data_IF_287727446682
#
_entry.id   IF_287727446682
#
_cell.length_a   1.000
_cell.length_b   1.000
_cell.length_c   1.000
_cell.angle_alpha   90.00
_cell.angle_beta   90.00
_cell.angle_gamma   90.00
#
_symmetry.space_group_name_H-M   'P 1'
#
loop_
_entity.id
_entity.type
_entity.pdbx_description
1 polymer ?
#
# COMPACT_ATOMS: atom_id res chain seq x y z
N UNK A 1 8.50 -9.79 -13.53
CA UNK A 1 9.95 -10.07 -13.28
C UNK A 1 10.10 -10.66 -11.60
N UNK A 2 10.64 -11.81 -11.58
CA UNK A 2 10.92 -12.36 -10.07
C UNK A 2 12.19 -12.04 -10.05
N UNK A 3 12.47 -11.40 -8.90
CA UNK A 3 14.20 -11.61 -8.68
C UNK A 3 14.31 -12.11 -7.04
N UNK A 4 15.41 -12.60 -6.92
CA UNK A 4 16.17 -13.08 -5.75
C UNK A 4 16.09 -11.79 -4.53
N UNK A 5 15.89 -11.94 -3.50
CA UNK A 5 16.29 -10.63 -2.47
C UNK A 5 17.93 -10.55 -2.38
N UNK A 6 18.57 -11.35 -2.72
CA UNK A 6 20.25 -11.10 -2.89
C UNK A 6 20.31 -10.31 -4.05
N UNK A 7 20.09 -10.07 -5.02
CA UNK A 7 20.16 -9.68 -6.47
C UNK A 7 19.69 -8.06 -6.39
N UNK A 8 18.71 -7.85 -5.18
CA UNK A 8 18.08 -6.32 -4.85
C UNK A 8 18.93 -5.50 -5.28
N UNK A 9 20.30 -5.42 -4.96
CA UNK A 9 21.59 -4.28 -4.80
C UNK A 9 22.10 -4.10 -6.50
N UNK A 10 22.33 -5.39 -7.55
CA UNK A 10 22.92 -5.41 -8.55
C UNK A 10 21.29 -5.05 -9.40
N UNK A 11 20.12 -5.25 -9.30
CA UNK A 11 19.11 -5.08 -10.30
C UNK A 11 18.46 -3.67 -9.98
N UNK A 12 18.14 -3.17 -8.88
CA UNK A 12 17.62 -1.92 -8.23
C UNK A 12 18.64 -0.92 -8.49
N UNK A 13 19.56 -0.99 -7.71
CA UNK A 13 20.36 -0.44 -6.99
C UNK A 13 21.96 -0.10 -7.58
N UNK A 14 21.35 -0.13 -8.77
CA UNK A 14 22.76 0.19 -10.09
C UNK A 14 22.92 1.64 -9.99
N UNK A 15 22.21 2.93 -9.75
CA UNK A 15 22.09 3.91 -9.76
C UNK A 15 21.38 5.14 -8.48
N UNK A 16 21.82 6.25 -8.55
CA UNK A 16 21.00 6.77 -7.38
C UNK A 16 19.72 6.96 -7.78
N UNK A 17 18.55 6.88 -6.62
CA UNK A 17 17.55 6.32 -6.95
C UNK A 17 16.45 7.18 -5.85
N UNK A 18 15.72 7.63 -6.08
CA UNK A 18 14.66 8.10 -4.82
C UNK A 18 14.31 6.81 -4.64
N UNK A 19 13.71 6.99 -3.02
CA UNK A 19 12.83 5.98 -2.50
C UNK A 19 11.78 6.37 -2.22
N UNK A 20 10.22 5.24 -2.65
CA UNK A 20 9.54 5.50 -1.89
C UNK A 20 8.73 4.56 -0.96
N UNK A 21 8.79 4.23 0.29
CA UNK A 21 8.55 2.90 1.14
C UNK A 21 7.90 3.38 1.99
N UNK A 22 6.97 2.28 2.37
CA UNK A 22 6.49 2.29 4.04
C UNK A 22 6.97 0.99 5.13
N UNK A 23 7.56 1.53 6.08
CA UNK A 23 7.87 0.21 7.06
C UNK A 23 7.15 0.52 8.41
N UNK A 24 6.61 -1.12 8.34
CA UNK A 24 6.11 -1.69 9.19
C UNK A 24 7.16 -2.49 10.20
N UNK A 25 6.12 -3.04 11.54
CA UNK A 25 6.24 -3.83 12.05
C UNK A 25 6.42 -5.46 11.09
N UNK A 26 6.52 -5.76 10.03
CA UNK A 26 7.21 -6.58 9.30
C UNK A 26 8.60 -6.47 8.67
N UNK A 27 9.53 -7.45 8.74
CA UNK A 27 10.70 -7.68 8.41
C UNK A 27 10.69 -7.11 6.87
N UNK A 28 10.14 -7.76 6.07
CA UNK A 28 9.55 -7.51 4.67
C UNK A 28 9.63 -5.82 4.41
N UNK A 29 9.20 -5.18 5.10
CA UNK A 29 9.42 -3.46 5.32
C UNK A 29 10.52 -3.09 4.67
N UNK A 30 11.88 -3.53 5.63
CA UNK A 30 12.87 -2.74 5.53
C UNK A 30 14.06 -3.41 4.64
N UNK A 31 14.05 -4.35 3.67
CA UNK A 31 14.35 -5.11 2.46
C UNK A 31 14.74 -4.37 1.60
N UNK A 32 13.72 -3.65 0.92
CA UNK A 32 14.34 -2.82 -0.42
C UNK A 32 15.58 -1.97 0.25
N UNK A 33 14.90 -1.26 1.19
CA UNK A 33 15.41 0.18 1.91
C UNK A 33 17.11 -0.67 2.23
N UNK A 34 17.21 -1.71 2.91
CA UNK A 34 18.46 -2.51 3.21
C UNK A 34 19.36 -2.71 2.04
N UNK A 35 18.93 -3.01 1.02
CA UNK A 35 19.49 -3.05 -0.23
C UNK A 35 19.89 -2.13 -0.84
N UNK A 36 19.74 -1.25 -0.50
CA UNK A 36 20.41 0.02 -1.08
C UNK A 36 21.91 0.26 -0.84
N UNK A 37 23.01 0.08 -1.09
CA UNK A 37 24.52 0.94 -0.76
C UNK A 37 24.46 2.29 -0.34
N UNK A 38 25.34 2.62 0.14
CA UNK A 38 25.47 4.25 0.88
C UNK A 38 25.51 4.53 -0.60
N UNK A 39 24.87 6.15 -0.14
CA UNK A 39 24.90 7.22 -1.40
C UNK A 39 23.63 6.63 -2.30
N UNK A 40 23.79 5.51 -2.88
CA UNK A 40 22.64 5.42 -3.81
C UNK A 40 21.16 4.93 -3.14
N UNK A 41 20.47 5.52 -1.91
CA UNK A 41 19.53 5.41 -1.55
C UNK A 41 19.26 7.36 -0.94
N UNK A 42 19.39 8.38 -2.29
CA UNK A 42 19.98 9.52 -1.67
C UNK A 42 18.92 10.22 -1.13
N UNK A 43 17.56 10.32 -1.61
CA UNK A 43 16.32 11.12 -1.07
C UNK A 43 15.13 10.04 -0.97
N UNK A 44 14.16 10.24 -0.10
CA UNK A 44 12.63 9.93 -0.38
C UNK A 44 12.00 10.14 0.59
N UNK A 45 10.94 9.32 0.35
CA UNK A 45 9.63 9.44 1.50
C UNK A 45 10.12 8.04 2.51
N UNK A 46 9.33 7.97 3.82
CA UNK A 46 9.32 6.61 4.54
C UNK A 46 8.06 6.91 4.94
N UNK A 47 7.43 6.30 4.45
CA UNK A 47 6.17 6.80 5.47
C UNK A 47 5.89 5.18 6.29
N UNK A 48 5.62 6.04 7.83
CA UNK A 48 5.53 5.49 9.01
C UNK A 48 4.16 5.63 9.83
N UNK A 49 3.19 4.30 10.31
CA UNK A 49 2.25 4.69 11.10
C UNK A 49 2.31 5.66 12.05
N UNK A 50 1.50 6.50 12.56
CA UNK A 50 0.75 7.28 14.35
C UNK A 50 0.65 5.82 15.39
N UNK A 51 1.63 6.31 16.15
CA UNK A 51 1.64 5.28 17.33
C UNK A 51 1.97 4.07 16.99
N UNK A 52 3.17 3.64 16.05
CA UNK A 52 3.96 2.81 15.51
C UNK A 52 4.38 1.94 17.01
N UNK A 53 4.65 0.38 17.08
CA UNK A 53 4.94 -0.29 17.85
C UNK A 53 6.43 0.28 17.94
N UNK A 54 7.41 -0.10 19.15
CA UNK A 54 8.26 -0.29 19.36
C UNK A 54 9.32 -1.16 18.17
N UNK A 55 9.16 -1.99 17.87
CA UNK A 55 10.10 -2.89 16.59
C UNK A 55 9.90 -2.28 15.36
N UNK A 56 8.45 -1.44 15.38
CA UNK A 56 8.42 -0.83 14.20
C UNK A 56 9.64 0.72 13.78
N UNK A 57 9.46 1.04 14.99
CA UNK A 57 10.23 2.15 15.57
C UNK A 57 11.72 2.02 15.19
N UNK A 58 12.25 0.89 15.84
CA UNK A 58 13.49 0.54 15.66
C UNK A 58 13.90 0.56 14.05
N UNK A 59 12.78 -0.06 13.69
CA UNK A 59 13.29 -0.42 12.17
C UNK A 59 13.40 0.90 10.98
N UNK A 60 12.60 1.71 11.74
CA UNK A 60 12.64 3.30 11.08
C UNK A 60 13.89 3.85 11.60
N UNK A 61 14.58 3.83 12.89
CA UNK A 61 15.45 4.34 13.20
C UNK A 61 16.93 3.82 12.15
N UNK A 62 16.93 2.19 12.28
CA UNK A 62 17.80 2.01 11.51
C UNK A 62 17.98 1.64 9.89
N UNK A 63 17.02 2.05 9.36
CA UNK A 63 16.90 2.96 7.85
C UNK A 63 17.20 4.20 7.57
N UNK A 64 16.84 5.02 9.05
CA UNK A 64 16.81 6.39 8.70
C UNK A 64 18.43 6.72 9.11
N UNK A 65 19.26 5.89 9.93
CA UNK A 65 20.87 6.20 10.13
C UNK A 65 21.78 5.53 9.15
N UNK A 66 21.02 4.58 8.17
CA UNK A 66 21.92 4.21 6.93
C UNK A 66 21.93 5.45 5.78
N UNK A 67 20.64 6.13 5.57
CA UNK A 67 19.86 6.78 4.40
C UNK A 67 18.97 8.31 4.99
N UNK A 68 20.06 9.30 5.73
CA UNK A 68 19.67 10.06 6.37
C UNK A 68 18.88 11.38 5.06
N UNK A 69 19.32 11.18 4.25
CA UNK A 69 17.79 11.89 3.28
C UNK A 69 16.52 11.08 2.92
N UNK A 70 16.23 10.21 3.58
CA UNK A 70 14.54 9.87 3.54
C UNK A 70 13.92 10.85 5.12
N UNK A 71 12.85 11.49 4.14
CA UNK A 71 12.02 11.85 4.88
C UNK A 71 10.89 10.95 5.32
N UNK A 72 10.75 11.19 6.72
CA UNK A 72 9.97 10.44 7.49
C UNK A 72 8.52 11.16 7.52
N UNK A 73 6.79 10.26 7.34
CA UNK A 73 6.03 10.84 7.30
C UNK A 73 4.73 10.34 7.79
N UNK A 74 4.58 10.62 8.79
CA UNK A 74 3.94 9.59 9.81
C UNK A 74 2.33 9.93 9.02
N UNK A 75 1.41 8.42 9.04
CA UNK A 75 0.54 8.08 8.63
C UNK A 75 -1.08 7.73 9.79
N UNK A 76 -1.91 8.63 9.53
CA UNK A 76 -3.23 8.41 10.77
C UNK A 76 -3.89 7.31 10.16
N UNK A 77 -3.75 5.97 10.26
CA UNK A 77 -4.54 4.77 9.59
C UNK A 77 -6.32 4.81 9.87
N UNK A 78 -6.62 5.83 11.07
CA UNK A 78 -8.12 5.96 11.16
C UNK A 78 -8.61 6.73 10.38
N UNK A 79 -7.73 7.49 9.41
CA UNK A 79 -7.83 8.87 8.86
C UNK A 79 -7.95 8.70 7.20
N UNK A 80 -8.54 8.56 6.75
CA UNK A 80 -8.31 8.30 5.34
C UNK A 80 -7.73 9.41 4.30
N UNK A 81 -8.47 10.66 4.62
CA UNK A 81 -8.41 12.01 4.02
C UNK A 81 -6.84 12.73 4.42
N UNK A 82 -6.94 12.45 5.82
CA UNK A 82 -5.61 12.74 6.52
C UNK A 82 -4.21 12.21 5.82
N UNK A 83 -4.51 10.73 5.43
CA UNK A 83 -3.69 9.70 4.84
C UNK A 83 -3.66 10.51 3.77
N UNK A 84 -4.56 10.30 2.68
CA UNK A 84 -4.42 11.16 1.24
C UNK A 84 -3.55 12.55 1.31
N UNK A 85 -4.75 13.29 2.37
CA UNK A 85 -3.39 14.51 2.40
C UNK A 85 -1.93 14.68 1.96
N UNK A 86 -1.49 13.66 3.02
CA UNK A 86 0.01 13.28 3.09
C UNK A 86 0.57 12.73 2.62
N UNK A 87 0.10 11.79 1.47
CA UNK A 87 0.40 10.88 0.34
C UNK A 87 0.62 12.16 -0.55
N UNK A 88 0.26 12.32 -0.68
CA UNK A 88 -0.30 13.65 -1.83
C UNK A 88 0.74 14.54 -1.63
N UNK A 89 0.85 15.56 -0.74
CA UNK A 89 1.75 16.65 -0.23
C UNK A 89 3.50 15.34 -0.23
N UNK A 90 3.53 14.13 0.37
CA UNK A 90 4.95 14.09 0.30
C UNK A 90 5.40 13.61 -1.11
N UNK A 91 4.50 12.94 -2.33
CA UNK A 91 4.74 12.38 -3.38
C UNK A 91 5.16 13.70 -3.73
N UNK A 92 4.22 14.86 -3.95
CA UNK A 92 4.27 16.11 -5.09
C UNK A 92 5.94 16.52 -4.53
N UNK A 93 6.22 16.56 -3.10
CA UNK A 93 7.73 17.06 -2.62
C UNK A 93 9.27 16.89 -3.16
N UNK A 94 9.03 15.49 -3.86
CA UNK A 94 9.88 14.63 -4.29
C UNK A 94 9.68 14.18 -6.04
N UNK A 95 10.84 14.04 -6.91
CA UNK A 95 10.68 13.73 -8.01
C UNK A 95 10.70 12.46 -7.94
N UNK A 96 9.82 11.35 -8.90
CA UNK A 96 9.54 10.06 -9.14
C UNK A 96 10.25 9.75 -10.25
N UNK A 97 11.16 10.31 -11.07
CA UNK A 97 11.70 10.20 -11.88
C UNK A 97 12.95 8.95 -11.85
N UNK A 98 13.02 7.83 -11.84
CA UNK A 98 13.68 7.00 -11.47
C UNK A 98 13.21 6.27 -10.26
N UNK A 99 12.45 6.44 -9.72
CA UNK A 99 12.30 6.03 -8.43
C UNK A 99 12.13 4.72 -8.04
N UNK A 100 12.16 4.00 -6.96
CA UNK A 100 11.87 2.74 -6.48
C UNK A 100 10.48 2.67 -5.81
N UNK A 101 9.55 2.88 -5.77
CA UNK A 101 8.34 2.60 -4.67
C UNK A 101 8.28 0.94 -4.16
N UNK A 102 8.41 0.93 -2.84
CA UNK A 102 8.53 -0.23 -2.25
C UNK A 102 7.30 -0.38 -1.81
N UNK A 103 6.38 -1.30 -1.97
CA UNK A 103 4.68 -1.23 -1.92
C UNK A 103 4.80 -2.60 -0.73
N UNK A 104 5.77 -2.91 -0.37
CA UNK A 104 5.53 -4.31 0.41
C UNK A 104 4.72 -4.20 1.53
N UNK A 105 4.84 -2.97 2.42
CA UNK A 105 4.28 -2.76 3.65
C UNK A 105 2.92 -1.62 3.49
N UNK A 106 2.68 -1.23 2.41
CA UNK A 106 1.54 -0.24 2.58
C UNK A 106 0.21 -1.39 2.77
N UNK A 107 -0.98 -0.98 3.62
CA UNK A 107 -2.06 -1.38 4.25
C UNK A 107 -2.99 -1.27 2.52
N UNK A 108 -3.93 -2.40 2.11
CA UNK A 108 -4.43 -2.41 0.86
C UNK A 108 -5.14 -0.26 0.56
N UNK A 109 -5.69 -0.12 1.48
CA UNK A 109 -6.62 1.32 1.57
C UNK A 109 -5.45 2.07 1.18
N UNK A 110 -4.15 2.25 1.51
CA UNK A 110 -2.81 3.03 1.50
C UNK A 110 -2.37 2.96 0.03
N UNK A 111 -2.03 1.74 -0.38
CA UNK A 111 -1.66 1.31 -1.65
C UNK A 111 -2.58 1.95 -2.76
N UNK A 112 -3.77 1.71 -2.35
CA UNK A 112 -4.79 1.96 -3.36
C UNK A 112 -4.85 3.66 -3.71
N UNK A 113 -4.43 4.47 -2.79
CA UNK A 113 -4.41 5.76 -2.21
C UNK A 113 -3.52 6.50 -2.84
N UNK A 114 -1.93 5.79 -2.79
CA UNK A 114 -0.81 5.62 -3.11
C UNK A 114 -0.54 6.01 -4.83
N UNK A 115 -1.29 4.35 -5.56
CA UNK A 115 -1.36 4.88 -6.79
C UNK A 115 -2.91 5.57 -7.66
N UNK A 116 -3.63 6.04 -6.86
CA UNK A 116 -4.54 7.07 -7.28
C UNK A 116 -3.60 8.32 -7.38
N UNK A 117 -2.76 8.83 -6.10
CA UNK A 117 -1.81 10.36 -6.38
C UNK A 117 -1.10 9.42 -7.24
N UNK A 118 -0.23 8.59 -7.49
CA UNK A 118 0.49 8.37 -8.23
C UNK A 118 0.06 8.12 -10.23
N UNK A 119 -1.45 8.55 -10.35
CA UNK A 119 -1.70 8.59 -11.57
C UNK A 119 -2.18 10.35 -12.07
N UNK A 120 -2.17 10.50 -10.59
CA UNK A 120 -2.73 12.17 -10.82
C UNK A 120 -1.17 12.74 -11.19
N UNK A 121 -0.12 12.56 -10.54
CA UNK A 121 1.38 13.21 -10.74
C UNK A 121 1.62 12.98 -12.80
N UNK A 122 1.89 14.23 -12.70
CA UNK A 122 2.47 14.62 -14.32
C UNK A 122 3.17 13.63 -14.68
N UNK A 123 3.39 13.21 -16.19
CA UNK A 123 4.67 11.91 -16.66
C UNK A 123 5.88 12.73 -16.96
N UNK A 124 6.47 14.25 -16.97
CA UNK A 124 7.02 14.94 -16.73
C UNK A 124 8.02 13.87 -15.27
N UNK A 125 7.65 14.49 -14.17
CA UNK A 125 7.32 14.18 -12.86
C UNK A 125 7.69 12.63 -12.60
N UNK A 126 7.43 11.98 -13.21
CA UNK A 126 7.06 10.20 -12.73
C UNK A 126 7.09 9.29 -14.26
N UNK A 127 8.42 9.42 -14.05
CA UNK A 127 9.55 7.90 -15.25
C UNK A 127 10.21 7.05 -15.11
N UNK A 128 10.04 6.33 -15.33
CA UNK A 128 10.95 4.70 -15.12
C UNK A 128 10.64 4.69 -13.20
N UNK A 129 9.75 4.64 -13.02
CA UNK A 129 9.68 3.90 -11.88
C UNK A 129 8.96 2.34 -11.67
N UNK A 130 9.95 2.15 -10.63
CA UNK A 130 9.73 0.52 -10.56
C UNK A 130 8.80 0.03 -9.01
N UNK A 131 7.73 -0.58 -9.09
CA UNK A 131 7.03 -0.80 -7.98
C UNK A 131 7.64 -2.61 -7.42
N UNK A 132 8.40 -2.52 -6.31
CA UNK A 132 8.89 -3.25 -5.71
C UNK A 132 7.63 -3.78 -5.04
N UNK A 133 7.87 -5.24 -4.78
CA UNK A 133 7.05 -5.73 -3.42
C UNK A 133 8.00 -7.57 -3.23
N UNK A 134 8.15 -7.66 -1.69
CA UNK A 134 8.83 -8.22 -1.36
C UNK A 134 7.77 -9.31 -1.03
N UNK A 135 7.78 -10.76 -1.86
CA UNK A 135 6.62 -11.80 -1.20
C UNK A 135 6.86 -12.41 0.34
N UNK A 136 6.15 -12.91 0.88
CA UNK A 136 5.92 -13.42 1.73
C UNK A 136 6.54 -14.93 1.97
N UNK A 137 7.41 -15.64 2.01
CA UNK A 137 7.76 -17.04 2.38
C UNK A 137 6.64 -18.23 2.86
N UNK A 138 5.72 -17.68 3.32
CA UNK A 138 4.29 -18.06 3.59
C UNK A 138 3.14 -17.46 4.04
N UNK A 139 2.08 -17.77 4.25
CA UNK A 139 0.76 -16.91 4.91
C UNK A 139 1.02 -17.18 6.01
N UNK A 140 1.31 -16.33 6.56
CA UNK A 140 0.70 -16.46 8.45
C UNK A 140 -1.39 -16.89 8.48
N UNK A 141 -0.96 -17.86 9.78
CA UNK A 141 -2.47 -18.17 9.98
C UNK A 141 -3.51 -16.94 10.00
N UNK A 142 -4.57 -17.19 9.06
CA UNK A 142 -5.34 -15.52 8.88
C UNK A 142 -6.07 -14.83 10.24
N UNK A 143 -5.07 -13.52 9.83
CA UNK A 143 -5.13 -13.03 11.04
C UNK A 143 -6.81 -12.43 11.50
N UNK A 144 -7.55 -12.98 12.30
CA UNK A 144 -9.02 -12.57 12.60
C UNK A 144 -9.74 -11.93 11.77
N UNK A 145 -11.04 -12.87 11.54
CA UNK A 145 -12.13 -12.13 10.01
C UNK A 145 -13.09 -11.54 10.50
N UNK A 146 -12.96 -10.58 11.76
CA UNK A 146 -13.74 -9.06 11.86
C UNK A 146 -13.89 -8.43 11.38
N UNK A 147 -15.01 -8.05 10.32
CA UNK A 147 -15.15 -5.99 9.76
C UNK A 147 -15.00 -5.37 10.70
N UNK A 148 -14.44 -4.44 10.74
CA UNK A 148 -14.46 -3.40 11.92
C UNK A 148 -15.29 -2.30 11.10
N UNK A 149 -15.06 -1.94 10.06
CA UNK A 149 -15.49 -1.04 9.27
C UNK A 149 -15.66 -1.21 7.59
N UNK A 150 -16.82 -0.89 6.88
CA UNK A 150 -16.83 -0.59 6.02
C UNK A 150 -16.95 1.25 5.58
N UNK A 151 -16.05 1.19 4.90
CA UNK A 151 -15.84 2.88 4.43
C UNK A 151 -15.30 2.84 2.79
N UNK A 152 -15.37 3.61 1.65
CA UNK A 152 -15.24 3.92 0.93
C UNK A 152 -13.68 4.51 0.62
N UNK A 153 -12.58 4.23 -0.59
CA UNK A 153 -11.16 4.38 -0.33
C UNK A 153 -11.61 5.12 -1.12
N UNK A 154 -10.01 6.64 -0.78
CA UNK A 154 -9.97 8.50 -1.07
C UNK A 154 -9.81 7.82 -2.59
N UNK A 155 -10.86 8.77 -3.75
CA UNK A 155 -10.32 8.49 -4.77
C UNK A 155 -10.84 7.50 -5.81
N UNK A 156 -11.53 6.65 -5.19
CA UNK A 156 -12.26 5.62 -5.72
C UNK A 156 -13.68 5.49 -5.50
N UNK A 157 -13.97 6.17 -4.55
CA UNK A 157 -15.75 6.93 -4.46
C UNK A 157 -16.31 6.81 -5.71
N UNK A 158 -16.94 6.69 -6.25
CA UNK A 158 -17.89 6.99 -7.77
C UNK A 158 -18.60 7.70 -7.30
N UNK A 159 -19.42 8.50 -8.20
CA UNK A 159 -20.66 9.55 -8.06
C UNK A 159 -22.13 8.38 -7.61
N UNK A 160 -22.16 8.52 -5.36
CA UNK A 160 -23.20 8.18 -5.26
C UNK A 160 -24.39 9.32 -5.78
N UNK A 161 -25.50 9.03 -6.11
CA UNK A 161 -27.09 9.43 -6.19
C UNK A 161 -28.12 9.34 -5.73
N UNK A 162 -28.42 9.68 -4.40
CA UNK A 162 -29.41 9.51 -3.22
C UNK A 162 -30.73 9.25 -4.15
N UNK A 163 -30.63 9.92 -5.32
CA UNK A 163 -32.23 9.78 -6.28
C UNK A 163 -32.60 8.71 -7.33
N UNK A 164 -31.13 7.72 -7.10
CA UNK A 164 -31.12 6.52 -7.87
C UNK A 164 -31.11 5.28 -7.00
N UNK A 165 -31.61 4.26 -7.41
CA UNK A 165 -32.01 2.95 -6.47
C UNK A 165 -30.45 2.30 -6.71
N UNK A 166 -29.92 2.12 -5.71
CA UNK A 166 -28.36 1.32 -5.58
C UNK A 166 -28.68 -0.07 -5.91
N UNK A 167 -27.49 -0.22 -6.27
CA UNK A 167 -27.55 -1.72 -6.52
C UNK A 167 -25.91 -2.37 -6.20
N UNK A 168 -26.04 -3.15 -5.21
CA UNK A 168 -24.84 -3.61 -4.74
C UNK A 168 -24.52 -5.32 -5.46
N UNK A 169 -23.59 -4.95 -5.69
CA UNK A 169 -22.49 -6.26 -6.58
C UNK A 169 -21.29 -6.56 -5.52
N UNK A 170 -21.45 -7.93 -5.28
CA UNK A 170 -20.14 -8.63 -4.16
C UNK A 170 -20.29 -9.62 -4.98
N UNK A 171 -18.92 -10.01 -4.97
CA UNK A 171 -18.18 -11.24 -5.43
C UNK A 171 -17.85 -11.77 -4.40
N UNK A 172 -18.82 -12.32 -3.48
CA UNK A 172 -18.32 -13.49 -2.55
C UNK A 172 -17.51 -14.79 -2.91
N UNK A 173 -16.13 -14.79 -2.58
CA UNK A 173 -15.67 -15.94 -2.32
C UNK A 173 -16.25 -16.86 -1.26
N UNK A 174 -15.17 -17.00 -0.71
CA UNK A 174 -15.51 -17.71 0.74
C UNK A 174 -15.73 -16.80 2.10
N UNK A 175 -15.48 -15.27 1.66
CA UNK A 175 -15.54 -14.67 2.45
C UNK A 175 -17.24 -14.29 3.09
N UNK A 176 -17.01 -15.29 3.20
CA UNK A 176 -19.66 -14.52 3.54
C UNK A 176 -19.20 -13.64 4.99
N UNK A 177 -18.89 -13.43 5.98
CA UNK A 177 -18.83 -12.31 6.92
C UNK A 177 -18.54 -10.92 6.29
N UNK A 178 -17.67 -10.97 5.42
CA UNK A 178 -17.26 -9.56 4.82
C UNK A 178 -18.28 -9.37 4.31
N UNK A 179 -18.53 -9.96 3.43
CA UNK A 179 -20.15 -9.40 2.41
C UNK A 179 -20.97 -9.27 3.14
N UNK A 180 -21.91 -9.43 4.08
CA UNK A 180 -22.78 -9.44 5.08
C UNK A 180 -22.86 -7.77 5.55
N UNK A 181 -20.95 -7.57 6.11
CA UNK A 181 -20.67 -6.68 6.54
C UNK A 181 -20.72 -5.19 5.99
N UNK A 182 -20.46 -5.77 4.46
CA UNK A 182 -20.67 -4.78 3.63
C UNK A 182 -22.77 -4.34 2.90
N UNK A 183 -22.96 -5.56 2.87
CA UNK A 183 -24.55 -5.09 2.54
C UNK A 183 -25.08 -4.79 3.52
N UNK A 184 -25.14 -4.70 5.16
CA UNK A 184 -25.95 -4.06 6.23
C UNK A 184 -24.76 -2.77 6.51
N UNK A 185 -23.58 -1.95 5.89
CA UNK A 185 -23.12 -0.87 5.85
C UNK A 185 -23.78 -0.04 5.07
N UNK A 186 -24.29 -0.55 3.95
CA UNK A 186 -24.87 0.17 2.45
C UNK A 186 -26.11 -0.04 2.12
N UNK A 187 -27.32 -1.11 2.47
CA UNK A 187 -28.37 -0.68 2.96
C UNK A 187 -28.96 -1.01 1.27
N UNK A 188 -28.16 -1.59 0.12
CA UNK A 188 -28.80 -1.48 -1.09
C UNK A 188 -30.48 -2.07 -1.36
N UNK A 189 -31.23 -1.31 -2.55
CA UNK A 189 -32.16 -1.66 -2.98
C UNK A 189 -31.81 -3.62 -3.69
N UNK A 190 -31.16 -3.34 -4.29
CA UNK A 190 -31.23 -4.45 -5.08
C UNK A 190 -29.65 -5.12 -4.71
N UNK A 191 -28.99 -6.57 -4.84
CA UNK A 191 -28.53 -7.67 -4.52
C UNK A 191 -28.28 -8.18 -5.14
N UNK A 192 -26.58 -8.34 -6.05
CA UNK A 192 -26.20 -9.20 -6.33
C UNK A 192 -25.08 -10.10 -6.22
N UNK A 193 -25.45 -11.25 -5.98
CA UNK A 193 -24.24 -11.94 -4.97
C UNK A 193 -23.33 -12.69 -6.21
N UNK A 194 -22.25 -12.74 -6.74
CA UNK A 194 -21.75 -13.17 -7.48
C UNK A 194 -20.63 -14.40 -6.47
N UNK A 195 -20.92 -15.80 -6.73
CA UNK A 195 -20.09 -16.95 -6.49
C UNK A 195 -19.39 -17.49 -7.31
N UNK A 196 -17.90 -17.28 -6.71
CA UNK A 196 -16.87 -18.61 -7.05
C UNK A 196 -17.20 -19.79 -7.03
N UNK A 197 -16.71 -20.91 -7.64
CA UNK A 197 -17.08 -22.34 -7.16
C UNK A 197 -15.65 -22.63 -6.80
N UNK A 198 -15.86 -23.54 -5.69
CA UNK A 198 -14.77 -24.21 -4.86
C UNK A 198 -13.69 -24.85 -5.98
N UNK A 199 -14.20 -25.44 -6.92
CA UNK A 199 -13.66 -26.28 -8.04
C UNK A 199 -13.26 -25.50 -9.06
N UNK A 200 -13.12 -23.87 -9.14
CA UNK A 200 -12.17 -23.05 -9.86
C UNK A 200 -11.04 -22.47 -9.30
N UNK A 201 -11.26 -22.74 -7.61
CA UNK A 201 -10.21 -21.88 -7.00
C UNK A 201 -8.92 -22.43 -7.24
N UNK A 202 -7.95 -21.49 -7.50
CA UNK A 202 -6.33 -21.41 -7.92
C UNK A 202 -5.75 -22.52 -6.71
N UNK A 203 -6.35 -22.63 -5.64
CA UNK A 203 -5.88 -22.96 -4.03
C UNK A 203 -6.30 -23.93 -3.55
N UNK A 204 -7.23 -25.07 -4.54
CA UNK A 204 -7.64 -26.18 -4.10
C UNK A 204 -6.53 -27.47 -4.31
#
# INVERSE_FOLDING_TARGET
>A
MEIRTTDLTSSIWIKPRTLIARLSFEERSTVVAQAAPHGLCTRGVLFVSEGRSELAQRRVEAITSRHSGLRVVNLRTSDPMATATKIHEALNSVSLVDAVIDVTAFRREELLILLQVLKGIESSRRRNCRLVYISAGGMADTLSGKVTQCRSVVGYAGAIWPTRSTRLVVLMGFEIPRARAIIEAYEPKHLILGRGRKSESISS
#
